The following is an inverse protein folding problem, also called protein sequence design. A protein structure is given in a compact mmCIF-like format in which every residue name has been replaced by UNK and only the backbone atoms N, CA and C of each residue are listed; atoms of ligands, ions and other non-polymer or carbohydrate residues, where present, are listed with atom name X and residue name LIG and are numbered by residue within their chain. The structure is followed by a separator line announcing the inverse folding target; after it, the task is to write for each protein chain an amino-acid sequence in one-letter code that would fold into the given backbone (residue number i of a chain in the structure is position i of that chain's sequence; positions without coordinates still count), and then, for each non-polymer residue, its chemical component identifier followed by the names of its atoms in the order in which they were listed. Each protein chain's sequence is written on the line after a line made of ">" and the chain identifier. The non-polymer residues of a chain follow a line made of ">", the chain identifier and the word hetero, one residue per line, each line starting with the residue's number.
data_IF_659266082135
#
_entry.id   IF_659266082135
#
_cell.length_a   1.000
_cell.length_b   1.000
_cell.length_c   1.000
_cell.angle_alpha   90.00
_cell.angle_beta   90.00
_cell.angle_gamma   90.00
#
_symmetry.space_group_name_H-M   'P 1'
#
loop_
_entity.id
_entity.type
_entity.pdbx_description
1 polymer ?
#
# COMPACT_ATOMS: atom_id res chain seq x y z
N UNK A 1 -5.35 -18.36 -1.55
CA UNK A 1 -4.49 -17.32 -0.77
C UNK A 1 -4.99 -16.13 -0.13
N UNK A 2 -5.19 -15.95 1.39
CA UNK A 2 -5.77 -14.66 2.10
C UNK A 2 -5.08 -14.24 3.23
N UNK A 3 -4.31 -13.07 2.19
CA UNK A 3 -3.41 -12.28 3.17
C UNK A 3 -3.80 -11.78 4.08
N UNK A 4 -3.65 -11.92 5.44
CA UNK A 4 -4.16 -11.09 6.68
C UNK A 4 -2.96 -10.18 7.58
N UNK A 5 -3.57 -8.59 7.49
CA UNK A 5 -2.73 -7.97 8.02
C UNK A 5 -2.99 -7.94 9.42
N UNK A 6 -2.32 -7.81 9.87
CA UNK A 6 -2.96 -7.79 11.73
C UNK A 6 -2.28 -6.28 12.16
N UNK A 7 -3.58 -5.34 11.92
CA UNK A 7 -2.97 -4.24 12.40
C UNK A 7 -3.68 -4.22 13.96
N UNK A 8 -3.11 -3.63 14.86
CA UNK A 8 -3.54 -3.32 16.58
C UNK A 8 -4.98 -2.70 16.73
N UNK A 9 -5.74 -3.02 17.38
CA UNK A 9 -6.65 -2.35 17.57
C UNK A 9 -7.23 -0.58 17.67
N UNK A 10 -6.05 -0.06 18.10
CA UNK A 10 -5.75 1.44 18.71
C UNK A 10 -5.36 2.57 17.45
N UNK A 11 -5.26 2.21 16.53
CA UNK A 11 -4.75 3.19 15.17
C UNK A 11 -5.92 3.25 13.84
N UNK A 12 -6.84 3.44 13.89
CA UNK A 12 -8.22 3.45 13.29
C UNK A 12 -8.65 4.55 12.50
N UNK A 13 -8.60 5.00 11.02
CA UNK A 13 -8.85 3.92 10.16
C UNK A 13 -8.82 4.39 8.82
N UNK A 14 -7.55 3.50 8.34
CA UNK A 14 -7.83 3.28 6.65
C UNK A 14 -8.23 2.36 6.14
N UNK A 15 -8.85 2.17 5.07
CA UNK A 15 -9.75 0.97 4.26
C UNK A 15 -8.83 0.54 3.37
N UNK A 16 -9.65 -0.77 2.93
CA UNK A 16 -8.91 -1.72 1.75
C UNK A 16 -9.62 -0.89 0.70
N UNK A 17 -8.89 -0.25 -0.19
CA UNK A 17 -9.33 -0.02 -1.74
C UNK A 17 -8.87 -0.46 -2.81
N UNK A 18 -9.22 -0.56 -4.16
CA UNK A 18 -9.38 -1.19 -5.32
C UNK A 18 -8.04 -0.01 -6.16
N UNK A 19 -6.91 -0.39 -6.05
CA UNK A 19 -6.06 0.18 -6.89
C UNK A 19 -5.81 -0.62 -7.78
N UNK A 20 -5.39 -0.51 -9.37
CA UNK A 20 -5.05 -0.66 -10.20
C UNK A 20 -5.40 -2.51 -10.53
N UNK A 21 -7.15 -2.20 -10.05
CA UNK A 21 -7.67 -3.74 -10.65
C UNK A 21 -7.43 -4.82 -8.71
N UNK A 22 -6.71 -4.54 -7.84
CA UNK A 22 -6.31 -5.43 -6.97
C UNK A 22 -6.49 -4.57 -5.55
N UNK A 23 -6.67 -4.93 -4.54
CA UNK A 23 -6.78 -4.74 -2.85
C UNK A 23 -5.17 -4.23 -2.27
N UNK A 24 -5.42 -3.29 -2.07
CA UNK A 24 -4.40 -2.38 -1.56
C UNK A 24 -4.68 -1.81 0.00
N UNK A 25 -3.96 -1.76 0.77
CA UNK A 25 -4.59 -1.53 2.46
C UNK A 25 -3.50 0.32 2.13
N UNK A 26 -4.21 1.27 2.52
CA UNK A 26 -3.64 2.69 2.98
C UNK A 26 -2.98 2.73 3.85
N UNK A 27 -2.01 2.61 4.84
CA UNK A 27 -0.97 2.86 5.80
C UNK A 27 -1.70 4.02 6.36
N UNK A 28 -2.10 3.59 7.66
CA UNK A 28 -3.28 5.31 8.74
C UNK A 28 -1.91 6.26 8.86
N UNK A 29 -0.56 6.22 9.00
CA UNK A 29 0.10 7.35 9.20
C UNK A 29 0.75 8.08 7.97
N UNK A 30 1.23 7.34 6.90
CA UNK A 30 2.24 7.55 6.38
C UNK A 30 1.06 7.56 4.84
N UNK A 31 -0.49 7.13 4.55
CA UNK A 31 -0.67 6.93 3.50
C UNK A 31 -0.22 6.04 2.03
N UNK A 32 1.20 5.62 2.55
CA UNK A 32 1.40 4.72 1.70
C UNK A 32 0.46 3.90 1.31
N UNK A 33 0.44 3.51 -0.33
CA UNK A 33 -1.03 2.83 -0.75
C UNK A 33 0.00 0.83 -0.77
N UNK A 34 -0.33 0.18 -0.58
CA UNK A 34 0.40 -0.89 -0.64
C UNK A 34 -0.55 -2.63 -0.85
N UNK A 35 -0.30 -2.97 -2.27
CA UNK A 35 -0.85 -4.40 -2.34
C UNK A 35 -0.82 -5.25 -1.31
N UNK A 36 -2.17 -5.90 -1.01
CA UNK A 36 -2.40 -7.01 -0.17
C UNK A 36 -1.71 -8.06 -0.51
N UNK A 37 -2.16 -8.36 -1.91
CA UNK A 37 -1.83 -9.30 -2.50
C UNK A 37 0.37 -9.59 -2.87
N UNK A 38 1.13 -8.80 -3.26
CA UNK A 38 1.93 -9.10 -3.36
C UNK A 38 2.60 -8.08 -2.72
N UNK A 39 2.58 -7.10 -1.61
CA UNK A 39 3.55 -6.46 -1.21
C UNK A 39 3.93 -5.08 -1.55
N UNK A 40 3.80 -4.82 -3.04
CA UNK A 40 3.97 -3.80 -3.96
C UNK A 40 3.12 -2.59 -3.28
N UNK A 41 4.11 -1.62 -3.10
CA UNK A 41 4.01 0.05 -3.01
C UNK A 41 3.71 0.85 -4.12
N UNK A 42 2.24 1.64 -4.65
CA UNK A 42 2.24 2.60 -5.60
C UNK A 42 1.76 4.04 -4.79
N UNK A 43 2.42 4.41 -5.51
CA UNK A 43 1.91 6.02 -5.73
C UNK A 43 1.73 6.77 -6.59
N UNK A 44 0.98 7.76 -6.73
CA UNK A 44 0.35 8.93 -8.22
C UNK A 44 1.77 9.79 -8.17
N UNK A 45 2.31 10.01 -9.17
CA UNK A 45 3.07 11.12 -9.38
C UNK A 45 2.15 12.55 -9.31
N UNK A 46 2.43 13.40 -9.39
CA UNK A 46 1.93 15.18 -9.44
C UNK A 46 2.89 16.18 -10.28
N UNK A 47 2.40 16.68 -11.11
CA UNK A 47 2.74 17.37 -12.38
C UNK A 47 1.67 19.17 -11.89
N UNK A 48 3.07 20.14 -11.52
CA UNK A 48 2.23 21.47 -11.67
C UNK A 48 2.40 22.40 -12.76
N UNK A 49 1.16 22.43 -13.70
CA UNK A 49 0.31 22.92 -14.67
C UNK A 49 0.82 24.46 -14.31
N UNK A 50 0.85 25.40 -15.39
CA UNK A 50 0.12 26.74 -15.40
C UNK A 50 -1.05 26.94 -16.05
N UNK A 51 -2.21 27.01 -15.56
CA UNK A 51 -3.82 27.39 -16.16
C UNK A 51 -4.02 29.03 -16.14
N UNK A 52 -4.80 29.21 -17.02
CA UNK A 52 -5.59 30.63 -16.85
C UNK A 52 -6.71 30.42 -16.76
N UNK A 53 -7.14 30.67 -16.03
CA UNK A 53 -8.73 30.93 -15.37
C UNK A 53 -8.87 32.35 -15.26
N UNK A 54 -10.08 33.14 -15.39
CA UNK A 54 -10.71 34.20 -15.48
C UNK A 54 -9.51 35.09 -15.29
N UNK A 55 -9.07 35.28 -16.61
CA UNK A 55 -7.52 35.94 -16.74
C UNK A 55 -6.60 36.29 -16.04
N UNK A 56 -6.25 35.27 -15.16
CA UNK A 56 -5.01 34.93 -14.40
C UNK A 56 -4.58 33.91 -14.60
N UNK A 57 -3.47 33.59 -14.43
CA UNK A 57 -2.47 32.54 -14.61
C UNK A 57 -2.34 32.04 -13.03
N UNK A 58 -3.01 30.86 -12.87
CA UNK A 58 -3.03 29.91 -11.48
C UNK A 58 -2.23 28.24 -11.69
N UNK A 59 -1.76 28.12 -10.57
CA UNK A 59 -0.73 26.85 -10.64
C UNK A 59 -1.91 25.72 -9.97
N UNK A 60 -1.62 24.87 -10.72
CA UNK A 60 -2.78 23.32 -10.67
C UNK A 60 -1.96 22.27 -10.42
N UNK A 61 -2.40 21.27 -9.45
CA UNK A 61 -1.63 20.39 -9.19
C UNK A 61 -2.39 18.88 -9.89
N UNK A 62 -1.78 18.42 -10.79
CA UNK A 62 -2.26 16.77 -11.81
C UNK A 62 -1.97 16.07 -11.10
N UNK A 63 -2.91 15.10 -10.51
CA UNK A 63 -2.31 13.44 -10.25
C UNK A 63 -2.07 12.72 -12.05
N UNK A 64 -0.70 12.46 -12.03
CA UNK A 64 -0.68 11.81 -12.98
C UNK A 64 -1.26 10.23 -12.86
N UNK A 65 -0.76 9.15 -13.68
CA UNK A 65 -1.22 7.73 -13.40
C UNK A 65 -0.19 7.13 -12.22
N UNK A 66 -1.23 5.56 -11.79
CA UNK A 66 -0.34 4.98 -10.81
C UNK A 66 1.04 4.93 -11.25
N UNK A 67 1.68 4.49 -10.51
CA UNK A 67 3.23 3.99 -10.57
C UNK A 67 3.72 3.08 -9.54
N UNK A 68 4.26 2.37 -9.93
CA UNK A 68 4.60 1.05 -9.24
C UNK A 68 5.92 1.81 -8.36
N UNK A 69 6.32 1.66 -6.99
CA UNK A 69 7.82 1.46 -6.12
C UNK A 69 8.38 -0.09 -6.10
N UNK A 70 8.18 -1.11 -6.76
CA UNK A 70 8.00 -2.59 -6.49
C UNK A 70 7.80 -3.14 -5.21
N UNK A 71 8.16 -4.25 -4.87
CA UNK A 71 7.47 -4.92 -3.11
C UNK A 71 8.08 -3.96 -2.14
N UNK A 72 7.65 -3.69 -1.19
CA UNK A 72 8.16 -2.62 -0.58
C UNK A 72 7.72 -3.41 0.74
N UNK A 73 6.20 -4.73 0.55
CA UNK A 73 6.05 -4.92 2.05
C UNK A 73 6.40 -6.95 1.87
N UNK A 74 6.85 -7.55 3.03
CA UNK A 74 6.62 -8.39 3.19
C UNK A 74 5.56 -9.09 2.95
N UNK A 75 5.03 -10.08 2.32
CA UNK A 75 3.62 -11.15 2.57
C UNK A 75 4.03 -12.09 2.84
N UNK A 76 3.40 -12.84 3.85
CA UNK A 76 3.24 -14.59 4.44
C UNK A 76 2.49 -15.15 3.52
N UNK A 77 2.45 -16.12 3.59
CA UNK A 77 1.13 -17.42 2.41
C UNK A 77 0.51 -17.74 4.50
N UNK A 78 -0.83 -17.46 4.05
CA UNK A 78 -1.93 -17.83 4.24
C UNK A 78 -3.28 -18.52 4.10
N UNK A 79 -3.15 -19.25 4.94
CA UNK A 79 -4.59 -20.57 5.43
C UNK A 79 -5.50 -20.48 6.12
N UNK A 80 -6.72 -20.33 5.50
CA UNK A 80 -8.19 -20.32 6.09
C UNK A 80 -8.63 -21.81 5.86
N UNK A 81 -8.82 -22.89 7.13
CA UNK A 81 -9.15 -23.51 7.40
C UNK A 81 -9.89 -23.86 9.01
N UNK A 82 -11.40 -24.52 9.05
CA UNK A 82 -11.80 -24.66 10.40
C UNK A 82 -12.26 -22.91 11.48
N UNK A 83 -12.90 -22.52 10.46
CA UNK A 83 -12.54 -21.02 11.40
C UNK A 83 -11.24 -20.43 11.99
N UNK A 84 -10.59 -20.99 10.98
CA UNK A 84 -8.66 -20.33 12.00
C UNK A 84 -8.28 -20.16 10.68
N UNK A 85 -7.01 -19.12 11.32
CA UNK A 85 -6.30 -18.43 10.18
C UNK A 85 -4.55 -18.73 10.43
N UNK A 86 -4.63 -19.44 9.50
CA UNK A 86 -2.99 -20.10 9.56
C UNK A 86 -1.77 -19.36 8.89
N UNK A 87 -0.32 -18.63 8.99
CA UNK A 87 0.13 -17.89 8.55
C UNK A 87 1.45 -18.76 8.61
N UNK A 88 1.89 -18.69 7.07
CA UNK A 88 3.54 -19.41 7.13
C UNK A 88 4.37 -18.24 7.05
N UNK A 89 5.09 -17.82 7.58
CA UNK A 89 6.24 -17.13 7.76
C UNK A 89 7.03 -17.54 6.18
N UNK A 90 7.61 -16.13 5.71
CA UNK A 90 8.34 -16.09 4.24
C UNK A 90 9.93 -15.68 4.85
N UNK A 91 10.48 -16.88 4.87
CA UNK A 91 12.14 -16.86 5.46
C UNK A 91 13.22 -16.56 4.12
N UNK A 92 12.81 -15.80 3.13
CA UNK A 92 13.58 -15.33 1.89
C UNK A 92 14.49 -14.04 2.55
N UNK A 93 15.91 -14.22 2.06
CA UNK A 93 16.89 -13.68 2.14
C UNK A 93 16.91 -12.61 1.68
N UNK A 94 15.86 -12.12 0.56
CA UNK A 94 15.92 -10.50 -0.30
C UNK A 94 15.37 -10.02 0.89
N UNK A 95 16.31 -8.41 0.72
CA UNK A 95 15.95 -7.59 1.66
C UNK A 95 14.53 -6.94 1.12
N UNK A 96 13.94 -6.69 2.34
CA UNK A 96 12.56 -5.54 1.58
C UNK A 96 12.74 -4.36 2.78
N UNK A 97 12.34 -3.42 2.67
CA UNK A 97 12.15 -1.97 3.20
C UNK A 97 11.35 -2.40 4.19
N UNK A 98 10.92 -3.28 4.30
CA UNK A 98 9.82 -3.80 5.99
C UNK A 98 10.37 -4.47 6.91
N UNK A 99 11.51 -5.60 6.18
CA UNK A 99 12.11 -6.47 7.25
C UNK A 99 13.43 -5.07 8.54
N UNK A 100 13.10 -3.81 8.01
CA UNK A 100 13.75 -2.77 9.34
C UNK A 100 12.86 -2.97 10.65
N UNK A 101 11.75 -2.88 10.07
CA UNK A 101 10.55 -2.70 10.99
C UNK A 101 9.81 -3.96 11.60
N UNK A 102 10.48 -5.09 11.10
CA UNK A 102 9.93 -6.63 11.78
C UNK A 102 10.79 -7.14 13.08
N UNK A 103 11.07 -6.20 13.90
CA UNK A 103 11.42 -7.24 15.13
C UNK A 103 10.51 -7.57 15.66
N UNK A 104 10.94 -8.69 16.60
CA UNK A 104 10.21 -9.24 17.19
C UNK A 104 9.60 -8.68 19.15
#
# INVERSE_FOLDING_TARGET
>A
MRIVIILREDWNTEDIEEILGQPCIRCPQHKYVISISTGESFYRPVEVIQVEENGRLRRKVLLLDWKSKGKCQRTHEVKVENDKVYVKLDESTDELPSDKYAFL
#
